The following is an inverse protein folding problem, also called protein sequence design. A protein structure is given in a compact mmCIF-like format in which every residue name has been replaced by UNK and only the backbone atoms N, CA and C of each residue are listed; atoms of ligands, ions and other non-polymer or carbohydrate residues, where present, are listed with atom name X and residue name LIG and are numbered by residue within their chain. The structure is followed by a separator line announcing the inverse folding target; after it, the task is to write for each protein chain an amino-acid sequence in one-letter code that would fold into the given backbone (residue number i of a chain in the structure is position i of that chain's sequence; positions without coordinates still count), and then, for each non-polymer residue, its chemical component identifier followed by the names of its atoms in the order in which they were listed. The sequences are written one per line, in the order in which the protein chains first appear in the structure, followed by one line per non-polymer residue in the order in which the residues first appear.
data_IF_927652160674
#
_entry.id   IF_927652160674
#
_cell.length_a   1.000
_cell.length_b   1.000
_cell.length_c   1.000
_cell.angle_alpha   90.00
_cell.angle_beta   90.00
_cell.angle_gamma   90.00
#
_symmetry.space_group_name_H-M   'P 1'
#
loop_
_entity.id
_entity.type
_entity.pdbx_description
1 polymer ?
#
# COMPACT_ATOMS: atom_id res chain seq x y z
N UNK A 1 20.81 0.25 -13.85
CA UNK A 1 21.58 0.26 -12.51
C UNK A 1 21.00 1.72 -11.26
N UNK A 2 21.32 2.80 -12.03
CA UNK A 2 20.71 3.85 -11.45
C UNK A 2 19.17 3.95 -10.33
N UNK A 3 18.02 3.99 -11.19
CA UNK A 3 16.86 3.56 -10.90
C UNK A 3 17.00 2.83 -9.58
N UNK A 4 17.35 2.02 -9.86
CA UNK A 4 17.24 1.15 -8.64
C UNK A 4 17.77 1.53 -7.37
N UNK A 5 19.26 1.75 -7.71
CA UNK A 5 19.91 2.90 -6.76
C UNK A 5 19.20 3.99 -5.89
N UNK A 6 18.29 4.61 -6.73
CA UNK A 6 17.64 5.57 -6.14
C UNK A 6 16.15 4.45 -5.35
N UNK A 7 15.90 4.13 -5.72
CA UNK A 7 14.60 3.40 -5.00
C UNK A 7 15.45 2.58 -3.75
N UNK A 8 16.46 2.04 -3.71
CA UNK A 8 17.38 1.37 -2.50
C UNK A 8 17.60 2.93 -1.90
N UNK A 9 17.84 4.15 -1.93
CA UNK A 9 18.10 5.31 -1.68
C UNK A 9 17.31 6.19 -0.60
N UNK A 10 16.32 5.79 -1.21
CA UNK A 10 14.69 6.27 -0.48
C UNK A 10 14.30 5.55 0.89
N UNK A 11 14.06 5.97 1.86
CA UNK A 11 13.18 5.01 2.86
C UNK A 11 11.79 4.13 2.54
N UNK A 12 11.21 4.56 1.81
CA UNK A 12 9.98 4.26 1.25
C UNK A 12 10.34 3.16 0.17
N UNK A 13 11.15 3.09 -0.41
CA UNK A 13 11.54 1.89 -1.34
C UNK A 13 12.26 0.99 -0.34
N UNK A 14 12.96 0.83 0.41
CA UNK A 14 13.74 -0.22 1.54
C UNK A 14 12.69 -0.83 2.40
N UNK A 15 11.53 0.28 2.62
CA UNK A 15 10.32 -0.54 3.42
C UNK A 15 9.64 -1.14 2.41
N UNK A 16 9.17 -0.68 1.19
CA UNK A 16 8.81 -1.82 0.36
C UNK A 16 9.15 -2.75 -0.06
N UNK A 17 10.73 -2.81 -0.43
CA UNK A 17 11.58 -4.20 -0.44
C UNK A 17 11.25 -5.08 0.37
N UNK A 18 11.72 -4.29 2.12
CA UNK A 18 11.56 -5.42 2.91
C UNK A 18 10.22 -5.75 2.91
N UNK A 19 8.71 -5.18 2.62
CA UNK A 19 7.55 -5.45 2.74
C UNK A 19 7.64 -6.92 1.63
N UNK A 20 7.77 -6.93 0.62
CA UNK A 20 8.29 -7.59 -0.62
C UNK A 20 8.95 -8.86 0.28
N UNK A 21 9.85 -9.26 0.98
CA UNK A 21 10.66 -9.90 1.20
C UNK A 21 9.70 -10.68 1.85
N UNK A 22 8.84 -9.91 3.56
CA UNK A 22 8.20 -10.33 4.48
C UNK A 22 7.36 -11.45 3.97
N UNK A 23 6.39 -10.78 2.57
CA UNK A 23 5.23 -11.45 2.37
C UNK A 23 5.47 -12.75 1.55
N UNK A 24 6.63 -12.32 0.69
CA UNK A 24 7.31 -13.98 0.06
C UNK A 24 7.20 -14.87 1.01
N UNK A 25 8.78 -14.34 1.77
CA UNK A 25 8.69 -15.63 3.36
C UNK A 25 7.74 -16.22 3.85
N UNK A 26 6.81 -15.28 4.20
CA UNK A 26 5.50 -15.65 4.80
C UNK A 26 4.39 -16.57 3.96
N UNK A 27 4.32 -16.27 2.77
CA UNK A 27 3.44 -16.96 1.90
C UNK A 27 4.22 -18.38 1.65
N UNK A 28 5.89 -18.38 1.11
CA UNK A 28 6.21 -19.75 1.31
C UNK A 28 6.65 -20.75 2.17
N UNK A 29 6.69 -19.81 3.71
CA UNK A 29 6.49 -20.53 5.13
C UNK A 29 5.33 -21.35 5.30
N UNK A 30 4.08 -20.73 5.03
CA UNK A 30 2.99 -21.20 4.80
C UNK A 30 2.81 -22.82 4.23
N UNK A 31 3.43 -22.67 2.67
CA UNK A 31 3.37 -23.73 2.16
C UNK A 31 4.09 -25.12 2.54
N UNK A 32 5.39 -24.60 2.58
CA UNK A 32 6.58 -25.40 3.18
C UNK A 32 5.70 -25.95 4.64
N UNK A 33 5.51 -25.32 5.92
CA UNK A 33 4.99 -25.81 6.93
C UNK A 33 3.43 -26.37 6.92
N UNK A 34 2.64 -26.45 5.93
CA UNK A 34 1.62 -26.92 5.42
C UNK A 34 1.69 -28.45 4.82
N UNK A 35 3.17 -28.64 4.27
CA UNK A 35 3.19 -30.15 3.83
C UNK A 35 4.03 -30.43 5.09
N UNK A 36 4.99 -29.90 5.81
CA UNK A 36 6.03 -30.48 6.55
C UNK A 36 6.05 -29.66 7.60
N UNK A 37 5.14 -29.72 8.89
CA UNK A 37 5.34 -28.61 9.96
C UNK A 37 6.36 -28.92 10.35
N UNK A 38 7.47 -29.81 10.88
CA UNK A 38 9.10 -29.87 11.37
C UNK A 38 9.60 -29.19 9.86
N UNK A 39 9.49 -28.83 8.94
CA UNK A 39 10.52 -28.57 8.33
C UNK A 39 11.28 -27.47 9.01
N UNK A 40 13.00 -27.73 8.73
CA UNK A 40 13.44 -26.64 9.23
C UNK A 40 13.99 -25.01 8.53
N UNK A 41 13.70 -25.55 7.36
CA UNK A 41 13.60 -24.20 5.89
C UNK A 41 12.06 -23.98 6.43
N UNK A 42 11.00 -23.75 6.48
CA UNK A 42 9.62 -23.36 6.84
C UNK A 42 9.79 -22.66 7.54
N UNK A 43 10.18 -22.93 9.15
CA UNK A 43 10.55 -22.14 10.23
C UNK A 43 11.59 -20.94 10.44
N UNK A 44 12.78 -21.12 9.20
CA UNK A 44 13.95 -20.13 9.06
C UNK A 44 13.03 -18.83 8.00
N UNK A 45 12.10 -19.56 7.46
CA UNK A 45 11.08 -18.74 6.63
C UNK A 45 10.37 -17.75 7.70
N UNK A 46 9.78 -18.25 8.58
CA UNK A 46 9.09 -17.51 9.50
C UNK A 46 9.77 -16.79 10.54
N UNK A 47 11.16 -17.25 10.73
CA UNK A 47 11.85 -16.28 11.47
C UNK A 47 12.16 -15.15 10.37
N UNK A 48 12.34 -15.21 8.97
CA UNK A 48 12.46 -13.88 8.36
C UNK A 48 11.57 -13.07 8.54
N UNK A 49 10.59 -13.79 8.01
CA UNK A 49 9.29 -12.66 7.85
C UNK A 49 9.10 -11.78 9.57
N UNK A 50 9.19 -12.26 10.66
CA UNK A 50 9.12 -11.95 11.41
C UNK A 50 10.04 -10.19 12.02
N UNK A 51 11.32 -11.18 11.44
CA UNK A 51 12.56 -10.22 11.49
C UNK A 51 12.11 -8.83 10.64
N UNK A 52 11.98 -9.18 9.08
CA UNK A 52 11.68 -8.22 8.55
C UNK A 52 10.08 -7.40 8.63
N UNK A 53 8.93 -8.05 9.46
CA UNK A 53 8.22 -7.35 9.81
C UNK A 53 8.64 -6.09 10.92
N UNK A 54 9.38 -6.68 11.70
CA UNK A 54 9.67 -5.93 12.79
C UNK A 54 10.79 -4.61 12.03
N UNK A 55 11.55 -5.09 11.38
CA UNK A 55 12.02 -3.83 10.55
C UNK A 55 11.65 -2.91 9.85
N UNK A 56 10.22 -3.37 9.36
CA UNK A 56 9.53 -1.92 8.34
C UNK A 56 8.72 -1.26 9.35
N UNK A 57 8.90 -1.95 10.98
CA UNK A 57 7.99 -0.38 11.85
C UNK A 57 8.97 -0.05 11.62
N UNK A 58 10.60 0.21 12.21
CA UNK A 58 11.20 0.62 12.22
C UNK A 58 11.41 2.27 11.12
N UNK A 59 11.29 1.69 9.70
CA UNK A 59 10.87 2.58 8.76
C UNK A 59 10.33 3.41 8.82
N UNK A 60 9.12 3.36 9.76
CA UNK A 60 7.98 4.08 9.50
C UNK A 60 7.84 4.83 10.67
N UNK A 61 9.12 4.89 11.63
CA UNK A 61 9.17 6.07 12.61
C UNK A 61 9.01 7.22 11.81
N UNK A 62 8.12 8.08 13.26
CA UNK A 62 7.96 9.23 12.48
C UNK A 62 6.93 9.49 11.20
N UNK A 63 6.57 8.28 10.90
CA UNK A 63 5.24 8.27 9.36
C UNK A 63 4.16 8.88 10.08
N UNK A 64 3.90 9.10 11.21
CA UNK A 64 2.07 9.49 11.67
C UNK A 64 2.09 11.22 11.02
N UNK A 65 3.44 11.70 11.94
CA UNK A 65 4.21 13.27 11.63
C UNK A 65 3.63 13.61 10.46
N UNK A 66 4.52 13.19 9.02
CA UNK A 66 4.42 12.92 7.87
C UNK A 66 2.45 12.86 7.44
N UNK A 67 1.14 12.81 7.90
CA UNK A 67 0.50 12.57 7.98
C UNK A 67 0.02 13.67 8.06
N UNK A 68 0.36 14.70 9.43
CA UNK A 68 -0.15 16.36 9.98
C UNK A 68 -0.38 17.05 8.71
N UNK A 69 0.42 17.57 7.91
CA UNK A 69 0.19 18.37 6.50
C UNK A 69 -0.74 17.70 5.72
N UNK A 70 -0.44 16.33 5.60
CA UNK A 70 -1.19 15.70 4.48
C UNK A 70 -2.60 15.82 4.97
N UNK A 71 -3.11 16.22 5.99
CA UNK A 71 -4.44 16.52 6.92
C UNK A 71 -5.01 17.74 6.72
N UNK A 72 -3.98 18.66 7.31
CA UNK A 72 -4.11 20.07 6.86
C UNK A 72 -4.79 20.45 5.16
N UNK A 73 -4.09 19.87 4.12
CA UNK A 73 -4.24 19.78 3.26
C UNK A 73 -5.63 19.71 2.78
N UNK A 74 -5.85 18.39 3.28
CA UNK A 74 -7.37 17.44 2.26
C UNK A 74 -8.24 18.56 3.10
N UNK A 75 -8.08 18.73 4.48
CA UNK A 75 -9.01 20.00 5.20
C UNK A 75 -9.35 21.25 4.77
N UNK A 76 -8.51 21.69 4.17
CA UNK A 76 -8.18 23.04 3.24
C UNK A 76 -8.43 22.97 1.77
N UNK A 77 -8.81 21.80 1.24
CA UNK A 77 -8.64 22.00 -0.61
C UNK A 77 -10.34 21.68 -1.16
N UNK A 78 -10.44 22.82 -1.16
CA UNK A 78 -11.59 23.70 -1.80
C UNK A 78 -12.34 22.79 -3.34
N UNK A 79 -10.92 21.73 -3.54
CA UNK A 79 -11.43 21.01 -5.07
C UNK A 79 -12.17 19.59 -5.22
N UNK A 80 -12.15 19.40 -3.90
CA UNK A 80 -13.08 18.24 -3.40
C UNK A 80 -14.18 18.25 -3.56
N UNK A 81 -15.38 17.04 -3.90
CA UNK A 81 -16.35 17.26 -3.36
C UNK A 81 -16.63 16.65 -1.48
N UNK A 82 -17.83 17.12 -1.24
CA UNK A 82 -18.12 16.88 0.26
C UNK A 82 -17.58 15.58 0.45
N UNK A 83 -18.02 14.70 0.04
CA UNK A 83 -17.49 12.95 0.06
C UNK A 83 -16.61 12.77 -0.25
N UNK A 84 -15.44 13.33 -1.11
CA UNK A 84 -14.21 12.49 -1.56
C UNK A 84 -13.35 13.10 -0.44
N UNK A 85 -13.83 14.54 0.31
CA UNK A 85 -13.23 14.76 1.44
C UNK A 85 -13.11 14.59 2.38
N UNK A 86 -14.76 13.81 3.05
CA UNK A 86 -14.52 12.98 4.49
C UNK A 86 -13.81 11.58 3.86
N UNK A 87 -14.22 10.95 2.92
CA UNK A 87 -13.53 9.71 2.90
C UNK A 87 -11.67 9.99 2.75
N UNK A 88 -10.99 11.20 2.24
CA UNK A 88 -9.61 11.47 2.34
C UNK A 88 -9.12 11.79 3.65
N UNK A 89 -10.36 12.22 4.59
CA UNK A 89 -9.62 12.79 6.11
C UNK A 89 -9.90 11.51 6.58
N UNK A 90 -10.67 10.53 6.18
CA UNK A 90 -10.98 9.10 7.25
C UNK A 90 -9.70 8.75 6.88
N UNK A 91 -9.27 8.32 5.43
CA UNK A 91 -8.37 7.58 5.15
C UNK A 91 -6.70 7.99 5.90
N UNK A 92 -6.58 9.67 5.60
CA UNK A 92 -5.47 10.30 6.08
C UNK A 92 -5.28 10.24 7.37
N UNK A 93 -6.25 10.44 8.01
CA UNK A 93 -6.69 10.13 9.80
C UNK A 93 -6.48 8.81 9.98
N UNK A 94 -6.49 7.39 9.50
CA UNK A 94 -6.76 6.53 10.12
C UNK A 94 -5.34 6.18 9.69
N UNK A 95 -4.48 6.46 8.93
CA UNK A 95 -3.09 6.18 8.33
C UNK A 95 -2.09 6.60 9.16
N UNK A 96 -2.60 8.24 9.94
CA UNK A 96 -1.99 8.61 10.97
C UNK A 96 -1.66 8.08 12.38
N UNK A 97 -2.75 7.50 12.75
CA UNK A 97 -3.46 6.83 13.71
C UNK A 97 -2.52 5.47 13.76
N UNK A 98 -3.03 4.72 12.81
CA UNK A 98 -2.41 3.63 12.22
C UNK A 98 -0.61 3.48 12.87
N UNK A 99 0.02 4.45 12.19
CA UNK A 99 1.51 4.52 12.20
C UNK A 99 2.00 5.09 13.55
N UNK A 100 1.10 5.55 14.40
CA UNK A 100 1.03 5.96 15.66
C UNK A 100 0.82 5.03 16.48
N UNK A 101 -0.21 3.65 16.39
CA UNK A 101 0.02 2.78 16.92
C UNK A 101 0.89 1.54 17.09
N UNK A 102 1.53 1.21 15.30
CA UNK A 102 2.27 0.42 14.87
C UNK A 102 3.80 0.88 15.34
N UNK A 103 4.07 2.31 15.67
CA UNK A 103 5.03 2.77 16.45
C UNK A 103 4.95 2.51 17.78
N UNK A 104 3.87 2.64 19.03
CA UNK A 104 3.56 2.36 20.15
C UNK A 104 4.00 0.78 20.08
N UNK A 105 3.59 0.16 19.06
CA UNK A 105 3.91 -1.42 19.53
C UNK A 105 5.30 -1.90 19.06
N UNK A 106 5.77 -1.13 18.19
CA UNK A 106 7.00 -1.40 17.89
C UNK A 106 7.88 -1.10 19.36
N UNK A 107 8.18 -0.08 19.97
CA UNK A 107 8.59 0.39 21.41
C UNK A 107 8.22 -0.42 22.58
N UNK A 108 6.99 -1.38 22.25
CA UNK A 108 6.36 -1.93 23.34
C UNK A 108 7.27 -3.15 23.12
N UNK A 109 7.12 -4.07 22.33
CA UNK A 109 8.06 -4.39 22.00
C UNK A 109 9.29 -4.97 22.19
N UNK A 110 10.01 -3.85 22.17
CA UNK A 110 11.28 -3.41 22.41
C UNK A 110 11.40 -3.16 23.83
N UNK A 111 10.38 -3.44 24.44
CA UNK A 111 10.62 -3.00 26.39
C UNK A 111 11.04 -1.46 26.48
N UNK A 112 11.09 -0.37 25.88
CA UNK A 112 10.99 0.53 25.56
C UNK A 112 9.99 2.03 26.61
N UNK A 113 8.48 1.17 26.62
CA UNK A 113 7.51 1.81 27.22
C UNK A 113 6.44 0.56 27.53
N UNK A 114 5.85 0.48 28.71
CA UNK A 114 5.21 -0.18 29.21
C UNK A 114 3.89 -0.30 28.64
N UNK A 115 3.87 -0.37 27.44
CA UNK A 115 2.48 -0.21 26.65
C UNK A 115 1.98 -2.00 26.18
N UNK A 116 0.65 -1.78 26.41
CA UNK A 116 0.35 -3.63 25.57
C UNK A 116 0.43 -3.45 24.56
N UNK A 117 1.55 -4.06 23.50
CA UNK A 117 1.39 -4.60 22.09
C UNK A 117 1.11 -5.22 21.73
N UNK A 118 0.20 -5.99 22.22
CA UNK A 118 -0.63 -6.71 21.77
C UNK A 118 -2.35 -5.80 21.16
N UNK A 119 -2.55 -4.73 22.28
CA UNK A 119 -3.52 -4.04 22.11
C UNK A 119 -3.58 -3.30 21.17
N UNK A 120 -2.43 -2.09 21.28
CA UNK A 120 -1.62 -1.08 20.11
C UNK A 120 -1.42 -1.86 18.64
N UNK A 121 -1.49 -2.92 18.80
CA UNK A 121 -1.38 -3.58 16.99
C UNK A 121 -2.68 -4.03 16.83
N UNK A 122 -3.39 -4.44 18.05
CA UNK A 122 -5.44 -4.63 17.38
C UNK A 122 -5.70 -3.39 16.96
N UNK A 123 -5.63 -1.96 17.98
CA UNK A 123 -5.86 -0.51 17.42
C UNK A 123 -5.27 -0.26 16.40
N UNK A 124 -3.80 -0.31 16.29
CA UNK A 124 -3.38 -0.16 14.71
C UNK A 124 -4.34 -0.96 13.40
N UNK A 125 -4.60 -2.08 13.53
CA UNK A 125 -4.74 -2.48 12.87
C UNK A 125 -6.54 -2.60 12.32
N UNK A 126 -7.30 -2.17 13.11
CA UNK A 126 -8.86 -1.12 13.00
C UNK A 126 -8.75 0.07 12.47
N UNK A 127 -7.84 0.39 12.94
CA UNK A 127 -7.31 1.89 11.80
C UNK A 127 -6.89 1.86 10.51
N UNK A 128 -6.07 1.12 10.07
CA UNK A 128 -5.59 0.55 9.12
C UNK A 128 -6.59 0.33 7.71
N UNK A 129 -7.57 -1.01 8.85
CA UNK A 129 -8.84 -1.16 7.93
C UNK A 129 -9.64 -0.43 7.50
N UNK A 130 -9.50 0.75 8.42
CA UNK A 130 -10.52 1.95 8.13
C UNK A 130 -9.83 2.73 6.83
N UNK A 131 -8.67 3.29 6.80
CA UNK A 131 -7.72 3.62 6.07
C UNK A 131 -8.21 2.81 4.74
N UNK A 132 -8.19 1.59 4.73
CA UNK A 132 -7.87 1.04 3.39
C UNK A 132 -9.50 0.72 2.86
N UNK A 133 -10.33 0.57 3.61
CA UNK A 133 -11.97 0.93 3.02
C UNK A 133 -12.05 2.90 2.39
N UNK A 134 -11.63 3.41 2.94
CA UNK A 134 -12.04 4.63 2.47
C UNK A 134 -10.83 4.82 1.04
N UNK A 135 -9.86 4.52 1.51
CA UNK A 135 -8.84 4.51 0.58
C UNK A 135 -9.63 3.55 -1.07
N UNK A 136 -10.06 2.40 -0.81
CA UNK A 136 -10.58 1.59 -1.75
C UNK A 136 -11.63 2.53 -2.47
N UNK A 137 -12.50 3.10 -1.97
CA UNK A 137 -13.46 3.58 -2.53
C UNK A 137 -12.90 5.08 -3.47
N UNK A 138 -12.10 5.62 -2.78
CA UNK A 138 -11.21 6.96 -3.14
C UNK A 138 -10.62 6.40 -4.91
N UNK A 139 -9.93 5.41 -4.76
CA UNK A 139 -9.37 4.75 -5.65
C UNK A 139 -10.23 3.86 -7.02
N UNK A 140 -11.47 3.66 -6.42
CA UNK A 140 -12.51 3.29 -7.31
C UNK A 140 -12.98 4.50 -8.24
N UNK A 141 -13.35 5.66 -7.19
CA UNK A 141 -14.26 6.52 -8.02
C UNK A 141 -13.13 7.23 -8.77
N UNK A 142 -11.76 7.62 -8.52
CA UNK A 142 -10.94 7.85 -9.39
C UNK A 142 -10.32 7.10 -10.63
N UNK A 143 -10.70 5.97 -10.61
CA UNK A 143 -10.60 5.41 -11.87
C UNK A 143 -11.54 5.41 -12.56
N UNK A 144 -12.61 5.49 -12.02
CA UNK A 144 -14.08 5.58 -12.72
C UNK A 144 -14.35 6.71 -13.57
N UNK A 145 -13.78 7.96 -12.89
CA UNK A 145 -13.64 9.27 -13.52
C UNK A 145 -12.83 9.55 -14.72
N UNK A 146 -11.52 8.81 -14.61
CA UNK A 146 -10.92 8.40 -15.80
C UNK A 146 -10.70 7.87 -16.86
N UNK A 147 -12.10 6.73 -16.63
CA UNK A 147 -12.52 5.82 -17.71
C UNK A 147 -13.38 6.74 -18.36
N UNK A 148 -14.38 7.16 -17.90
CA UNK A 148 -15.29 8.47 -18.77
C UNK A 148 -15.23 9.36 -19.40
N UNK A 149 -13.91 9.94 -18.75
CA UNK A 149 -13.43 10.84 -19.63
C UNK A 149 -12.42 9.88 -21.08
N UNK A 150 -12.21 8.96 -20.08
CA UNK A 150 -11.50 8.34 -21.87
C UNK A 150 -13.17 7.52 -22.56
N UNK A 151 -13.84 7.46 -22.64
CA UNK A 151 -15.11 6.91 -22.87
C UNK A 151 -15.77 8.60 -23.80
N UNK A 152 -15.60 9.36 -23.39
CA UNK A 152 -16.42 10.54 -23.63
C UNK A 152 -15.82 11.54 -24.96
N UNK A 153 -13.88 11.11 -24.55
CA UNK A 153 -13.11 11.46 -25.61
C UNK A 153 -13.60 10.85 -27.15
N UNK A 154 -13.74 9.51 -26.72
CA UNK A 154 -13.94 8.29 -27.93
C UNK A 154 -15.17 9.41 -28.75
N UNK A 155 -16.42 9.24 -27.65
CA UNK A 155 -17.31 8.95 -28.07
C UNK A 155 -17.83 10.82 -29.08
N UNK A 156 -17.49 11.82 -28.33
CA UNK A 156 -17.04 12.78 -29.24
C UNK A 156 -16.27 12.84 -30.78
N UNK A 157 -15.34 12.20 -30.92
CA UNK A 157 -14.41 12.63 -31.60
C UNK A 157 -14.60 10.74 -32.61
N UNK A 158 -15.32 10.89 -33.16
CA UNK A 158 -15.36 9.52 -33.62
C UNK A 158 -14.38 9.01 -35.35
N UNK A 159 -13.75 10.66 -35.48
CA UNK A 159 -12.55 10.51 -36.70
C UNK A 159 -11.22 11.17 -35.75
N UNK A 160 -10.62 10.04 -35.95
CA UNK A 160 -9.56 10.22 -34.77
C UNK A 160 -8.33 10.72 -35.23
N UNK A 161 -8.54 12.18 -34.93
CA UNK A 161 -6.97 12.94 -35.57
C UNK A 161 -5.70 11.95 -34.86
N UNK A 162 -4.82 12.66 -35.48
CA UNK A 162 -3.06 12.53 -34.80
C UNK A 162 -3.34 13.23 -33.34
N UNK A 163 -4.34 14.11 -33.02
CA UNK A 163 -4.21 14.85 -31.04
C UNK A 163 -4.67 14.29 -30.64
N UNK A 164 -6.13 13.57 -30.96
CA UNK A 164 -7.16 12.68 -30.77
C UNK A 164 -6.85 11.77 -29.99
N UNK A 165 -5.78 11.06 -30.89
CA UNK A 165 -5.03 9.61 -30.51
C UNK A 165 -4.05 9.84 -29.38
N UNK A 166 -2.87 10.66 -29.58
CA UNK A 166 -2.52 11.36 -28.47
C UNK A 166 -2.74 11.38 -26.91
N UNK A 167 -3.89 12.01 -26.93
CA UNK A 167 -4.83 12.41 -25.98
C UNK A 167 -5.46 11.23 -24.70
N UNK A 168 -5.89 10.02 -26.23
CA UNK A 168 -6.44 8.52 -25.61
C UNK A 168 -5.21 8.11 -25.04
N UNK A 169 -3.60 8.25 -25.56
CA UNK A 169 -2.68 7.24 -25.44
C UNK A 169 -2.50 8.06 -23.78
N UNK A 170 -2.17 9.52 -23.47
CA UNK A 170 -2.11 9.74 -22.10
C UNK A 170 -3.27 9.71 -21.09
N UNK A 171 -4.63 9.74 -21.58
CA UNK A 171 -5.32 9.07 -20.50
C UNK A 171 -5.28 7.54 -20.16
N UNK A 172 -4.96 7.26 -21.23
CA UNK A 172 -5.02 5.45 -20.82
C UNK A 172 -3.66 5.35 -20.46
N UNK A 173 -2.52 6.00 -20.47
CA UNK A 173 -1.72 5.76 -19.11
C UNK A 173 -2.00 6.31 -17.78
N UNK A 174 -2.87 7.56 -17.71
CA UNK A 174 -3.31 7.69 -16.34
C UNK A 174 -4.17 7.06 -15.94
N UNK A 175 -4.99 6.13 -16.55
CA UNK A 175 -6.25 5.37 -16.02
C UNK A 175 -5.40 4.18 -15.65
N UNK A 176 -4.38 3.29 -16.45
CA UNK A 176 -3.45 2.25 -15.77
C UNK A 176 -2.23 2.83 -14.40
N UNK A 177 -2.22 3.73 -14.32
CA UNK A 177 -1.80 4.07 -12.66
C UNK A 177 -2.73 4.20 -11.91
N UNK A 178 -4.14 4.23 -12.09
CA UNK A 178 -5.05 4.44 -11.13
C UNK A 178 -5.53 2.82 -11.04
N UNK A 179 -5.81 2.24 -11.65
CA UNK A 179 -5.96 0.72 -12.10
C UNK A 179 -4.92 0.14 -11.23
N UNK A 180 -3.53 0.48 -11.52
CA UNK A 180 -2.20 -0.26 -10.80
C UNK A 180 -2.93 0.31 -9.07
N UNK A 181 -3.36 1.62 -8.61
CA UNK A 181 -3.36 2.41 -7.38
C UNK A 181 -4.77 1.15 -6.96
N UNK A 182 -5.75 0.87 -7.88
CA UNK A 182 -6.79 0.10 -6.96
C UNK A 182 -6.46 -1.46 -6.92
N UNK A 183 -5.76 -1.75 -7.77
CA UNK A 183 -5.00 -3.06 -7.20
C UNK A 183 -4.18 -3.81 -6.12
N UNK A 184 -3.58 -2.54 -5.95
CA UNK A 184 -2.83 -2.23 -4.93
C UNK A 184 -3.48 -1.73 -3.20
N UNK A 185 -4.68 -1.47 -3.34
CA UNK A 185 -5.02 -0.80 -2.02
C UNK A 185 -6.46 -2.06 -1.58
N UNK A 186 -6.98 -3.07 -2.98
CA UNK A 186 -7.90 -4.20 -3.31
C UNK A 186 -6.69 -5.06 -2.17
N UNK A 187 -5.72 -5.23 -2.48
CA UNK A 187 -4.60 -6.25 -1.87
C UNK A 187 -4.74 -5.78 -0.16
N UNK A 188 -4.17 -4.73 -0.06
CA UNK A 188 -3.82 -4.55 1.26
C UNK A 188 -5.26 -4.34 2.26
N UNK A 189 -6.64 -3.77 1.39
CA UNK A 189 -7.70 -4.26 1.95
C UNK A 189 -8.30 -5.15 2.54
N UNK A 190 -8.04 -6.60 2.00
CA UNK A 190 -8.23 -7.78 2.18
C UNK A 190 -6.95 -8.30 3.03
N UNK A 191 -5.85 -7.63 3.43
CA UNK A 191 -5.10 -8.28 4.27
C UNK A 191 -5.34 -7.51 5.33
N UNK A 192 -5.63 -6.03 5.71
CA UNK A 192 -5.84 -5.03 6.51
C UNK A 192 -7.30 -5.97 7.30
N UNK A 193 -8.32 -6.78 6.38
CA UNK A 193 -9.38 -7.26 7.33
C UNK A 193 -9.48 -8.59 7.70
N UNK A 194 -7.86 -9.19 7.70
CA UNK A 194 -7.25 -10.25 8.37
C UNK A 194 -6.28 -10.04 9.60
N UNK A 195 -6.64 -8.68 9.92
CA UNK A 195 -5.68 -8.49 11.06
C UNK A 195 -6.45 -8.62 12.60
N UNK A 196 -5.33 -8.94 13.37
CA UNK A 196 -5.92 -9.04 14.43
C UNK A 196 -6.49 -8.66 15.30
N UNK A 197 -7.00 -7.28 15.23
CA UNK A 197 -8.32 -5.80 15.41
C UNK A 197 -9.45 -6.18 14.74
N UNK A 198 -9.16 -6.94 13.42
CA UNK A 198 -10.25 -6.55 12.61
C UNK A 198 -10.97 -8.28 12.20
N UNK A 199 -9.93 -9.14 12.02
CA UNK A 199 -10.04 -10.88 11.83
C UNK A 199 -11.81 -11.29 10.88
N UNK A 200 -11.86 -10.11 10.14
CA UNK A 200 -13.11 -10.24 9.23
C UNK A 200 -13.75 -11.46 8.42
N UNK A 201 -12.71 -11.85 8.21
CA UNK A 201 -12.74 -13.69 7.03
C UNK A 201 -13.04 -14.58 8.24
N UNK A 202 -12.72 -14.38 9.35
CA UNK A 202 -12.76 -15.33 11.03
C UNK A 202 -14.04 -15.05 11.47
N UNK A 203 -14.43 -13.86 11.55
CA UNK A 203 -16.42 -13.16 12.35
C UNK A 203 -17.10 -14.14 10.88
N UNK A 204 -16.71 -13.90 9.53
CA UNK A 204 -17.92 -14.27 8.69
C UNK A 204 -18.39 -15.42 7.77
N UNK A 205 -16.74 -16.13 8.08
CA UNK A 205 -16.16 -17.44 7.44
C UNK A 205 -15.79 -18.39 9.00
N UNK A 206 -15.73 -18.09 10.02
CA UNK A 206 -15.32 -19.06 10.91
C UNK A 206 -13.90 -19.45 11.35
N UNK A 207 -12.94 -19.02 9.80
CA UNK A 207 -11.41 -19.17 9.71
C UNK A 207 -10.90 -17.82 9.69
N UNK A 208 -9.60 -17.50 9.55
CA UNK A 208 -9.01 -16.51 9.25
C UNK A 208 -8.27 -17.01 7.72
N UNK A 209 -7.97 -15.99 7.28
CA UNK A 209 -7.64 -15.98 6.01
C UNK A 209 -5.58 -16.93 6.00
N UNK A 210 -6.00 -17.76 5.58
CA UNK A 210 -4.07 -18.73 5.56
C UNK A 210 -3.47 -17.54 4.75
N UNK A 211 -1.65 -17.60 5.60
CA UNK A 211 -1.17 -16.97 5.38
C UNK A 211 -0.44 -16.92 3.71
N UNK A 212 -0.84 -18.55 3.13
CA UNK A 212 -0.21 -18.34 1.89
C UNK A 212 -1.23 -17.08 1.03
N UNK A 213 -2.42 -17.07 0.78
CA UNK A 213 -3.00 -15.35 0.26
C UNK A 213 -2.44 -14.87 0.79
N UNK A 214 -2.48 -14.25 2.41
CA UNK A 214 -2.32 -13.20 2.64
C UNK A 214 -0.51 -13.09 2.16
N UNK A 215 0.33 -13.76 2.12
CA UNK A 215 1.47 -13.47 1.69
C UNK A 215 1.49 -13.04 0.21
N UNK A 216 0.66 -13.62 -0.55
CA UNK A 216 0.80 -13.16 -2.46
C UNK A 216 0.28 -11.91 -2.40
N UNK A 217 -1.04 -11.67 -1.57
CA UNK A 217 -1.80 -10.22 -1.78
C UNK A 217 -0.42 -9.03 -1.22
N UNK A 218 0.20 -9.35 -0.09
CA UNK A 218 1.10 -8.46 -0.13
C UNK A 218 2.35 -8.18 -0.59
N UNK A 219 2.51 -9.40 -1.35
CA UNK A 219 3.88 -9.25 -2.34
C UNK A 219 3.06 -8.52 -3.92
N UNK A 220 1.88 -8.59 -4.16
CA UNK A 220 1.17 -7.86 -5.06
C UNK A 220 0.99 -6.46 -5.38
N UNK A 221 0.98 -6.19 -3.50
CA UNK A 221 0.94 -4.50 -3.13
C UNK A 221 2.27 -3.99 -3.35
N UNK A 222 3.16 -4.83 -2.60
CA UNK A 222 4.63 -4.13 -2.52
C UNK A 222 4.72 -3.79 -3.97
N UNK A 223 5.26 -5.06 -4.92
CA UNK A 223 5.46 -5.17 -5.86
C UNK A 223 4.47 -3.86 -6.87
N UNK A 224 4.05 -3.83 -6.71
CA UNK A 224 2.88 -2.57 -7.10
C UNK A 224 3.55 -1.38 -6.81
N UNK A 225 3.91 -0.90 -5.35
CA UNK A 225 4.57 0.08 -5.18
C UNK A 225 5.88 0.38 -5.69
N UNK A 226 6.37 -0.66 -5.74
CA UNK A 226 7.97 -0.58 -5.69
C UNK A 226 7.75 -0.04 -7.84
N UNK A 227 7.06 -0.52 -8.66
CA UNK A 227 7.24 0.20 -9.68
C UNK A 227 6.60 1.22 -9.77
N UNK A 228 5.40 1.54 -9.09
CA UNK A 228 5.08 3.29 -9.44
C UNK A 228 6.49 4.15 -8.32
N UNK A 229 6.80 3.81 -7.76
CA UNK A 229 7.91 4.73 -6.96
C UNK A 229 9.14 4.79 -8.38
N UNK A 230 9.13 3.47 -8.81
CA UNK A 230 10.78 2.95 -9.76
C UNK A 230 10.44 4.16 -11.21
N UNK A 231 9.35 4.27 -11.89
CA UNK A 231 8.38 4.59 -12.63
C UNK A 231 8.51 6.45 -12.13
N UNK A 232 8.41 6.58 -11.26
CA UNK A 232 8.78 7.66 -10.97
C UNK A 232 9.86 8.78 -10.82
N UNK A 233 10.62 7.71 -10.62
CA UNK A 233 12.08 8.32 -10.38
C UNK A 233 12.69 8.00 -11.58
N UNK A 234 12.45 7.35 -12.68
CA UNK A 234 12.97 7.44 -14.09
C UNK A 234 12.28 8.31 -14.67
N UNK A 235 11.64 9.22 -14.78
CA UNK A 235 10.46 9.85 -15.24
C UNK A 235 10.86 11.68 -14.72
N UNK A 236 11.21 11.62 -13.41
CA UNK A 236 12.06 12.69 -13.21
C UNK A 236 13.57 12.91 -13.64
N UNK A 237 14.15 11.97 -14.34
CA UNK A 237 15.45 11.85 -15.23
C UNK A 237 15.30 12.44 -16.89
N UNK A 238 14.42 13.02 -16.59
CA UNK A 238 14.30 13.49 -18.20
C UNK A 238 15.56 13.76 -18.95
N UNK A 239 15.56 13.11 -20.43
CA UNK A 239 16.87 13.03 -21.05
C UNK A 239 18.11 14.40 -20.37
N UNK A 240 19.11 13.95 -19.62
CA UNK A 240 20.14 13.94 -19.28
C UNK A 240 21.15 14.33 -20.79
N UNK A 241 20.85 15.92 -20.91
CA UNK A 241 21.88 16.21 -22.16
C UNK A 241 23.46 15.99 -21.85
N UNK A 242 23.79 15.22 -22.61
CA UNK A 242 24.76 14.70 -22.51
C UNK A 242 25.71 16.01 -22.38
N UNK A 243 26.16 16.76 -21.79
CA UNK A 243 27.42 18.12 -22.10
C UNK A 243 28.36 17.18 -22.37
N UNK A 244 29.08 17.52 -23.77
CA UNK A 244 30.34 17.49 -24.69
C UNK A 244 30.93 17.92 -23.50
#
# INVERSE_FOLDING_TARGET
MQPFLDVIGHLEGRDKLTKLCQYSSRGLAFSILSADPKSVLGQRLSALYRATQAARKCFRLGKSIAYIPKIDHTLNNKALTPRSQVLSLVQDVGMCCFFLFDNMQFFANAKVFPFNAEQAGKHGGYLWFCANVAGFILAYEALQKEAEKEAALIQDNPSTSPETLQQIAVLREVRFKKALALLKVTCDLIVSANTAGVRLPERLLGKKLNDGVVGALGCISASVFLYSLWRTQSLQRGPTREKS
#
